data_IF_395664316073
#
_entry.id   IF_395664316073
#
_cell.length_a   1.000
_cell.length_b   1.000
_cell.length_c   1.000
_cell.angle_alpha   90.00
_cell.angle_beta   90.00
_cell.angle_gamma   90.00
#
_symmetry.space_group_name_H-M   'P 1'
#
loop_
_entity.id
_entity.type
_entity.pdbx_description
1 polymer ?
#
# COMPACT_ATOMS: atom_id res chain seq x y z
N UNK A 1 -7.23 -35.79 -10.62
CA UNK A 1 -6.44 -35.60 -9.23
C UNK A 1 -6.57 -34.73 -8.71
N UNK A 2 -6.97 -34.41 -6.92
CA UNK A 2 -6.81 -33.53 -6.54
C UNK A 2 -5.00 -33.05 -6.71
N UNK A 3 -5.02 -31.73 -6.86
CA UNK A 3 -3.87 -30.56 -6.85
C UNK A 3 -3.32 -30.98 -4.71
N UNK A 4 -2.12 -31.27 -5.00
CA UNK A 4 -1.59 -30.89 -3.35
C UNK A 4 -2.00 -29.40 -2.96
N UNK A 5 -2.09 -28.96 -2.11
CA UNK A 5 -2.15 -27.63 -1.30
C UNK A 5 -0.95 -27.29 -1.37
N UNK A 6 -0.35 -25.81 -2.19
CA UNK A 6 1.20 -25.58 -1.85
C UNK A 6 1.41 -24.89 -0.44
N UNK A 7 1.65 -25.47 0.68
CA UNK A 7 2.07 -25.37 1.84
C UNK A 7 3.14 -24.30 1.71
N UNK A 8 2.87 -22.84 0.97
CA UNK A 8 3.62 -21.54 1.45
C UNK A 8 3.62 -21.06 2.96
N UNK A 9 5.27 -21.56 3.63
CA UNK A 9 4.80 -21.14 4.81
C UNK A 9 5.08 -19.98 5.24
N UNK A 10 3.86 -19.30 5.70
CA UNK A 10 3.51 -18.01 6.11
C UNK A 10 4.73 -16.99 5.72
N UNK A 11 5.02 -16.54 5.27
CA UNK A 11 6.62 -15.34 5.15
C UNK A 11 5.74 -14.38 6.02
N UNK A 12 6.65 -14.32 7.39
CA UNK A 12 6.35 -13.65 8.10
C UNK A 12 7.46 -11.94 7.81
N UNK A 13 7.31 -10.73 7.98
CA UNK A 13 7.90 -9.19 8.10
C UNK A 13 9.37 -9.57 8.71
N UNK A 14 10.46 -9.23 7.64
CA UNK A 14 11.73 -10.04 7.65
C UNK A 14 12.29 -8.02 7.61
N UNK A 15 12.93 -7.95 8.71
CA UNK A 15 13.91 -6.31 8.74
C UNK A 15 15.22 -7.12 8.75
N UNK A 16 16.12 -6.35 7.90
CA UNK A 16 17.45 -6.27 7.82
C UNK A 16 18.05 -7.78 7.59
N UNK A 17 17.32 -8.71 6.94
CA UNK A 17 17.56 -10.10 7.06
C UNK A 17 17.48 -11.26 8.49
N UNK A 18 17.09 -10.44 9.19
CA UNK A 18 16.02 -10.99 10.72
C UNK A 18 14.98 -11.04 11.28
N UNK A 19 14.07 -11.88 11.52
CA UNK A 19 13.16 -12.02 11.47
C UNK A 19 12.62 -11.67 12.95
N UNK A 20 11.19 -10.97 12.84
CA UNK A 20 10.51 -10.52 14.09
C UNK A 20 11.35 -9.27 15.09
N UNK A 21 10.89 -8.03 15.04
CA UNK A 21 10.91 -7.19 16.66
C UNK A 21 10.03 -6.83 16.94
N UNK A 22 10.03 -7.00 18.79
CA UNK A 22 8.95 -6.84 19.31
C UNK A 22 8.37 -5.44 18.71
N UNK A 23 7.89 -4.91 18.51
CA UNK A 23 7.04 -3.28 18.38
C UNK A 23 6.66 -2.70 20.02
N UNK A 24 6.77 -3.05 20.50
CA UNK A 24 6.10 -3.49 22.10
C UNK A 24 6.79 -1.81 23.23
N UNK A 25 7.64 -1.05 22.32
CA UNK A 25 8.76 0.15 22.71
C UNK A 25 8.42 1.37 21.70
N UNK A 26 7.45 1.48 20.73
CA UNK A 26 7.38 2.69 19.66
C UNK A 26 6.72 3.50 19.95
N UNK A 27 7.08 4.61 20.11
CA UNK A 27 6.11 6.15 20.55
C UNK A 27 5.20 6.32 19.24
N UNK A 28 5.59 6.15 18.21
CA UNK A 28 5.33 6.37 16.59
C UNK A 28 4.77 5.33 15.74
N UNK A 29 4.26 5.26 15.16
CA UNK A 29 3.22 4.56 14.43
C UNK A 29 4.32 3.83 13.25
N UNK A 30 4.22 2.94 12.53
CA UNK A 30 5.15 2.84 11.63
C UNK A 30 4.53 3.00 10.03
N UNK A 31 4.66 3.61 8.99
CA UNK A 31 3.99 3.54 7.33
C UNK A 31 4.43 2.21 7.22
N UNK A 32 3.18 2.41 6.12
CA UNK A 32 2.93 1.00 5.28
C UNK A 32 2.66 1.26 3.71
N UNK A 33 3.31 0.26 2.65
CA UNK A 33 3.06 -0.01 1.55
C UNK A 33 2.69 -0.92 1.71
N UNK A 34 0.85 -1.23 0.34
CA UNK A 34 0.87 -2.96 0.90
C UNK A 34 0.40 -2.89 -1.07
N UNK A 35 1.15 -4.35 -1.66
CA UNK A 35 0.32 -4.97 -2.76
C UNK A 35 -0.75 -5.32 -2.49
N UNK A 36 -2.11 -4.48 -2.83
CA UNK A 36 -3.21 -4.86 -2.61
C UNK A 36 -4.04 -5.65 -3.39
N UNK A 37 -3.53 -6.13 -4.57
CA UNK A 37 -3.39 -7.36 -5.78
C UNK A 37 -4.82 -7.14 -6.52
N UNK A 38 -5.39 -8.16 -6.84
CA UNK A 38 -6.79 -8.11 -7.32
C UNK A 38 -7.84 -7.65 -6.75
N UNK A 39 -8.98 -7.17 -7.05
CA UNK A 39 -10.21 -7.56 -6.17
C UNK A 39 -10.88 -8.72 -5.54
N UNK A 40 -10.13 -9.65 -6.30
CA UNK A 40 -9.81 -11.15 -6.15
C UNK A 40 -9.36 -11.81 -5.21
N UNK A 41 -8.57 -11.12 -4.25
CA UNK A 41 -7.82 -11.55 -3.18
C UNK A 41 -8.43 -11.80 -1.66
N UNK A 42 -9.42 -11.85 -1.74
CA UNK A 42 -10.34 -11.99 -0.35
C UNK A 42 -11.11 -13.71 -0.76
N UNK A 43 -11.52 -13.70 -2.07
CA UNK A 43 -12.30 -14.90 -2.53
C UNK A 43 -11.44 -16.24 -2.83
N UNK A 44 -10.39 -15.20 -3.52
CA UNK A 44 -9.10 -16.55 -4.69
C UNK A 44 -8.17 -16.97 -3.70
N UNK A 45 -8.74 -18.64 -3.64
CA UNK A 45 -8.09 -19.34 -2.25
C UNK A 45 -6.29 -19.44 -3.13
N UNK A 46 -6.18 -18.85 -4.00
CA UNK A 46 -4.72 -19.51 -4.76
C UNK A 46 -3.91 -17.78 -4.62
N UNK A 47 -4.21 -16.92 -3.65
CA UNK A 47 -4.10 -15.12 -3.46
C UNK A 47 -3.42 -15.66 -1.86
N UNK A 48 -2.68 -14.81 -1.60
CA UNK A 48 -1.51 -14.67 -0.56
C UNK A 48 -2.68 -14.16 1.26
N UNK A 49 -4.02 -14.24 1.05
CA UNK A 49 -4.83 -13.47 2.14
C UNK A 49 -4.49 -14.06 3.49
N UNK A 50 -3.88 -15.05 3.52
CA UNK A 50 -3.83 -15.41 5.56
C UNK A 50 -2.40 -14.34 5.57
N UNK A 51 -1.64 -14.04 4.74
CA UNK A 51 -0.47 -13.05 4.83
C UNK A 51 -0.78 -11.55 5.19
N UNK A 52 -1.99 -10.74 4.58
CA UNK A 52 -2.35 -9.76 5.28
C UNK A 52 -2.64 -9.54 6.87
N UNK A 53 -3.54 -10.51 7.07
CA UNK A 53 -3.69 -11.22 8.42
C UNK A 53 -2.37 -11.10 9.29
N UNK A 54 -1.29 -11.73 8.91
CA UNK A 54 0.36 -11.80 9.21
C UNK A 54 0.78 -10.69 9.85
N UNK A 55 0.66 -9.83 8.91
CA UNK A 55 1.10 -8.04 8.75
C UNK A 55 0.42 -7.53 9.51
N UNK A 56 -0.81 -7.97 10.03
CA UNK A 56 -1.90 -6.91 10.42
C UNK A 56 -1.35 -6.73 12.41
N UNK A 57 -1.09 -8.21 12.88
CA UNK A 57 -0.69 -9.16 14.08
C UNK A 57 0.60 -8.58 14.23
N UNK A 58 1.75 -8.36 13.37
CA UNK A 58 2.97 -7.87 13.40
C UNK A 58 2.80 -6.58 13.66
N UNK A 59 1.92 -5.86 13.15
CA UNK A 59 2.25 -4.25 13.16
C UNK A 59 1.36 -3.37 14.83
N UNK A 60 1.77 -2.37 15.05
CA UNK A 60 0.77 -2.14 16.33
C UNK A 60 -0.26 -1.65 15.97
N UNK A 61 -1.27 -1.69 16.25
CA UNK A 61 -2.82 -1.27 16.09
C UNK A 61 -2.77 0.44 16.05
N UNK A 62 -3.70 0.35 15.25
CA UNK A 62 -3.56 1.83 14.84
C UNK A 62 -4.82 2.93 15.64
N UNK A 63 -5.45 4.25 16.28
CA UNK A 63 -6.42 4.48 16.51
C UNK A 63 -7.00 5.06 15.11
N UNK A 64 -6.66 5.31 14.17
CA UNK A 64 -7.02 5.27 12.29
C UNK A 64 -5.98 5.50 11.48
N UNK A 65 -6.57 4.92 10.38
CA UNK A 65 -5.79 4.56 9.35
C UNK A 65 -5.94 5.87 8.04
N UNK A 66 -4.97 6.01 7.57
CA UNK A 66 -4.88 7.33 6.61
C UNK A 66 -4.51 6.46 5.27
N UNK A 67 -5.30 6.04 4.13
CA UNK A 67 -4.67 5.61 3.38
C UNK A 67 -5.38 6.14 2.00
N UNK A 68 -3.85 5.83 1.31
CA UNK A 68 -3.46 6.16 0.06
C UNK A 68 -3.67 5.34 -0.89
N UNK A 69 -4.69 5.36 -1.63
CA UNK A 69 -4.91 4.39 -2.98
C UNK A 69 -4.52 4.81 -4.15
N UNK A 70 -3.89 3.87 -5.09
CA UNK A 70 -3.81 3.85 -6.47
C UNK A 70 -5.50 4.02 -7.06
N UNK A 71 -6.59 3.97 -6.70
CA UNK A 71 -7.56 3.97 -7.35
C UNK A 71 -8.22 5.45 -6.70
N UNK A 72 -7.72 5.79 -5.68
CA UNK A 72 -8.21 7.92 -5.53
C UNK A 72 -7.50 8.40 -6.45
N UNK A 73 -7.34 9.01 -7.66
CA UNK A 73 -6.47 10.30 -8.49
C UNK A 73 -7.22 10.95 -8.68
N UNK A 74 -6.88 11.94 -8.45
CA UNK A 74 -7.45 13.54 -8.03
C UNK A 74 -6.33 14.70 -9.03
N UNK A 75 -6.26 16.24 -9.67
CA UNK A 75 -5.76 16.54 -9.61
C UNK A 75 -4.93 17.62 -8.43
N UNK A 76 -5.41 17.60 -7.59
CA UNK A 76 -4.88 18.05 -6.56
C UNK A 76 -5.44 17.36 -5.11
N UNK A 77 -4.53 16.85 -4.23
CA UNK A 77 -5.04 16.44 -2.69
C UNK A 77 -6.60 16.77 -2.23
N UNK A 78 -6.99 15.28 -2.18
CA UNK A 78 -8.67 15.19 -1.59
C UNK A 78 -8.41 14.63 -0.68
N UNK A 79 -9.29 15.03 0.71
CA UNK A 79 -9.44 14.19 1.78
C UNK A 79 -10.54 13.68 2.24
N UNK A 80 -10.90 12.52 2.29
CA UNK A 80 -12.32 12.20 2.64
C UNK A 80 -12.70 12.44 4.03
N UNK A 81 -13.84 13.15 3.99
CA UNK A 81 -14.74 13.63 5.06
C UNK A 81 -16.06 12.53 5.31
N UNK A 82 -16.50 11.40 4.80
CA UNK A 82 -17.01 10.14 5.16
C UNK A 82 -16.72 9.91 6.31
N UNK A 83 -17.92 10.09 7.12
CA UNK A 83 -18.06 9.44 8.74
C UNK A 83 -18.38 8.43 8.73
N UNK A 84 -19.32 7.42 7.54
CA UNK A 84 -19.47 6.25 7.41
C UNK A 84 -19.41 5.52 5.75
N UNK A 85 -17.81 5.87 5.76
CA UNK A 85 -17.55 5.38 3.95
C UNK A 85 -18.31 4.42 2.79
N UNK A 86 -18.63 4.46 1.98
CA UNK A 86 -19.03 3.55 1.71
C UNK A 86 -18.22 2.73 0.76
N UNK A 87 -18.14 1.02 0.51
CA UNK A 87 -17.46 0.37 0.09
C UNK A 87 -17.64 0.42 -0.97
N UNK A 88 -16.81 1.12 -2.31
CA UNK A 88 -16.81 1.39 -3.72
C UNK A 88 -16.50 0.12 -4.35
N UNK A 89 -16.80 -0.66 -5.56
CA UNK A 89 -16.63 -1.80 -6.29
C UNK A 89 -16.46 -1.00 -7.79
N UNK A 90 -15.01 -0.54 -7.65
CA UNK A 90 -14.81 0.04 -9.16
C UNK A 90 -13.85 -0.47 -9.89
N UNK A 91 -14.53 -2.09 -9.71
CA UNK A 91 -14.24 -3.03 -10.92
C UNK A 91 -15.53 -3.47 -12.01
N UNK A 92 -15.01 -4.35 -12.80
CA UNK A 92 -16.02 -4.95 -13.78
C UNK A 92 -15.27 -6.25 -14.29
N UNK A 93 -16.79 -7.17 -14.69
CA UNK A 93 -16.54 -8.39 -14.96
C UNK A 93 -16.13 -9.38 -13.78
N UNK A 94 -16.00 -9.23 -12.88
CA UNK A 94 -15.94 -10.08 -11.53
C UNK A 94 -16.91 -10.83 -11.52
N UNK A 95 -16.74 -11.88 -10.19
CA UNK A 95 -17.16 -13.04 -10.05
C UNK A 95 -18.44 -11.68 -8.96
N UNK A 96 -19.59 -12.51 -9.09
CA UNK A 96 -21.14 -11.49 -7.96
C UNK A 96 -20.59 -11.67 -6.77
N UNK A 97 -19.66 -12.92 -6.30
CA UNK A 97 -19.27 -12.23 -4.85
C UNK A 97 -18.81 -11.41 -4.00
N UNK A 98 -17.77 -11.19 -5.30
CA UNK A 98 -17.28 -9.60 -4.99
C UNK A 98 -17.71 -7.97 -4.60
N UNK A 99 -18.89 -8.02 -5.38
CA UNK A 99 -19.86 -7.15 -5.60
C UNK A 99 -21.22 -7.61 -4.17
N UNK A 100 -20.82 -8.29 -3.29
CA UNK A 100 -21.94 -8.70 -2.11
C UNK A 100 -20.69 -8.09 -0.79
N UNK A 101 -19.36 -8.13 -1.12
CA UNK A 101 -18.53 -7.97 0.17
C UNK A 101 -18.50 -6.80 0.33
N UNK A 102 -18.64 -6.47 1.61
CA UNK A 102 -18.34 -4.89 2.01
C UNK A 102 -18.18 -4.95 3.15
N UNK A 103 -16.89 -3.62 3.40
CA UNK A 103 -16.16 -3.30 4.59
C UNK A 103 -16.89 -1.98 5.28
N UNK A 104 -17.31 -2.36 6.26
CA UNK A 104 -17.79 -1.27 6.97
C UNK A 104 -17.66 -0.46 8.37
N UNK A 105 -16.14 -0.24 7.82
CA UNK A 105 -15.45 0.81 8.52
C UNK A 105 -15.89 2.08 9.06
N UNK A 106 -16.02 2.46 10.41
CA UNK A 106 -15.98 3.95 10.39
C UNK A 106 -14.93 4.95 9.64
N UNK A 107 -15.45 5.89 9.50
CA UNK A 107 -14.82 7.13 8.72
C UNK A 107 -13.90 7.89 9.73
N UNK A 108 -12.98 8.30 9.58
CA UNK A 108 -11.85 8.96 10.58
C UNK A 108 -11.61 10.95 10.33
N UNK A 109 -13.23 11.10 9.96
CA UNK A 109 -13.32 12.67 9.46
C UNK A 109 -12.67 13.95 10.13
N UNK A 110 -11.59 13.38 11.48
CA UNK A 110 -10.73 14.26 12.10
C UNK A 110 -9.38 14.42 11.85
N UNK A 111 -9.33 12.86 11.09
CA UNK A 111 -7.71 12.66 10.97
C UNK A 111 -6.99 13.48 9.11
N UNK A 112 -7.87 13.08 8.18
CA UNK A 112 -7.92 13.17 6.82
C UNK A 112 -8.39 14.82 6.45
N UNK A 113 -9.61 15.52 7.06
CA UNK A 113 -9.43 16.54 6.61
C UNK A 113 -9.02 17.91 7.55
N UNK A 114 -9.04 17.85 8.93
CA UNK A 114 -8.36 18.53 9.46
C UNK A 114 -6.94 18.47 9.72
N UNK A 115 -6.42 17.43 10.08
CA UNK A 115 -4.76 16.95 10.61
C UNK A 115 -4.05 16.82 9.00
N UNK A 116 -4.55 15.87 8.37
CA UNK A 116 -3.86 15.40 6.58
C UNK A 116 -3.66 16.88 6.21
N UNK A 117 -4.79 16.93 5.49
CA UNK A 117 -5.19 18.57 4.54
C UNK A 117 -4.37 19.88 5.36
N UNK A 118 -4.48 19.97 6.69
CA UNK A 118 -4.02 21.14 7.36
C UNK A 118 -2.42 20.62 7.65
N UNK A 119 -1.74 19.61 7.77
CA UNK A 119 -0.18 19.23 7.15
C UNK A 119 0.01 19.42 5.77
N UNK A 120 -0.74 19.41 4.91
CA UNK A 120 -0.68 19.39 3.29
C UNK A 120 -0.48 21.01 3.14
N UNK A 121 -1.46 22.05 3.86
CA UNK A 121 -1.56 23.28 3.66
C UNK A 121 -0.28 23.79 4.29
N UNK A 122 0.38 23.57 5.70
CA UNK A 122 1.11 24.14 6.33
C UNK A 122 2.91 23.99 5.54
N UNK A 123 2.70 22.90 4.47
CA UNK A 123 3.50 22.56 3.95
C UNK A 123 3.55 23.18 2.21
N UNK A 124 2.88 24.05 2.17
CA UNK A 124 2.19 24.95 0.92
C UNK A 124 1.59 23.83 -0.44
N UNK A 125 1.33 22.61 0.04
CA UNK A 125 -0.13 21.91 -0.79
C UNK A 125 -1.05 21.87 -0.83
N UNK A 126 -2.34 22.88 -1.54
CA UNK A 126 -3.46 22.85 -1.24
C UNK A 126 -4.22 21.86 -1.37
N UNK A 127 -5.10 21.46 -0.41
CA UNK A 127 -5.56 20.41 -0.21
C UNK A 127 -7.27 20.54 0.15
N UNK A 128 -8.08 19.84 -0.51
CA UNK A 128 -9.72 20.36 -0.24
C UNK A 128 -10.60 18.70 0.27
N UNK A 129 -11.90 18.78 0.26
CA UNK A 129 -12.49 17.99 1.27
C UNK A 129 -13.23 17.46 0.40
N UNK A 130 -14.05 16.04 0.50
CA UNK A 130 -15.13 15.80 -0.29
C UNK A 130 -15.96 14.52 0.46
N UNK A 131 -16.61 14.29 0.40
CA UNK A 131 -17.49 12.57 0.39
C UNK A 131 -16.95 11.57 0.10
N UNK A 132 -16.21 10.54 0.04
CA UNK A 132 -15.55 9.66 -0.57
C UNK A 132 -15.23 8.09 0.17
N UNK A 133 -16.00 7.53 -0.56
CA UNK A 133 -15.85 5.92 0.63
C UNK A 133 -14.42 5.29 0.26
N UNK A 134 -14.50 3.84 0.38
CA UNK A 134 -13.53 3.05 0.05
C UNK A 134 -13.44 2.04 -1.03
N UNK A 135 -12.42 2.45 -1.85
CA UNK A 135 -12.50 1.87 -3.21
C UNK A 135 -11.25 0.60 -2.94
N UNK A 136 -11.39 -0.31 -3.99
CA UNK A 136 -11.16 -1.73 -3.39
C UNK A 136 -8.85 -1.84 -3.03
N UNK A 137 -8.57 -0.53 -3.76
CA UNK A 137 -7.16 -0.43 -2.87
C UNK A 137 -7.33 -0.39 -1.40
N UNK A 138 -8.55 0.19 -1.35
CA UNK A 138 -8.56 0.41 0.11
C UNK A 138 -9.07 -1.14 0.94
N UNK A 139 -10.53 -1.02 0.83
CA UNK A 139 -11.13 -1.78 1.23
C UNK A 139 -10.30 -3.43 1.40
N UNK A 140 -9.97 -3.79 -0.25
CA UNK A 140 -9.39 -5.16 0.10
C UNK A 140 -8.81 -5.49 0.79
N UNK A 141 -7.58 -4.97 1.18
CA UNK A 141 -6.26 -5.18 2.11
C UNK A 141 -6.89 -5.15 3.42
N UNK A 142 -7.67 -4.03 3.79
CA UNK A 142 -8.32 -3.81 5.23
C UNK A 142 -9.16 -5.01 5.50
N UNK A 143 -10.24 -5.64 4.76
CA UNK A 143 -10.75 -6.49 5.08
C UNK A 143 -10.29 -7.84 5.67
N UNK A 144 -8.86 -8.35 5.18
CA UNK A 144 -8.26 -9.08 5.38
C UNK A 144 -7.27 -9.03 6.33
N UNK A 145 -6.51 -7.70 6.63
CA UNK A 145 -5.62 -7.34 7.66
C UNK A 145 -6.66 -6.70 9.17
N UNK A 146 -8.03 -6.30 8.84
CA UNK A 146 -8.86 -5.81 10.14
C UNK A 146 -9.92 -6.31 9.83
N UNK A 147 -10.24 -7.85 9.93
CA UNK A 147 -11.55 -8.61 9.42
C UNK A 147 -12.92 -7.79 10.50
N UNK A 148 -12.91 -7.17 11.43
CA UNK A 148 -13.55 -6.64 12.36
C UNK A 148 -14.27 -5.20 11.87
N UNK A 149 -13.52 -4.68 10.78
CA UNK A 149 -13.81 -3.36 10.38
C UNK A 149 -14.28 -2.22 11.23
N UNK A 150 -13.39 -2.27 12.96
CA UNK A 150 -13.18 -1.62 13.56
C UNK A 150 -12.10 -0.48 14.10
N UNK A 151 -11.30 -0.27 13.16
CA UNK A 151 -10.42 0.84 13.22
C UNK A 151 -11.05 1.74 12.32
N UNK A 152 -10.70 3.11 12.69
CA UNK A 152 -11.43 4.32 11.31
C UNK A 152 -10.43 4.59 10.26
N UNK A 153 -11.28 4.72 9.13
CA UNK A 153 -10.26 5.00 8.24
C UNK A 153 -10.71 5.69 7.55
N UNK A 154 -9.59 6.80 6.90
CA UNK A 154 -9.98 8.22 5.58
C UNK A 154 -9.39 7.90 4.67
N UNK A 155 -9.90 8.32 3.46
CA UNK A 155 -8.62 8.36 2.51
C UNK A 155 -8.32 9.71 1.93
N UNK A 156 -7.02 9.76 1.46
CA UNK A 156 -6.31 11.03 1.13
C UNK A 156 -6.09 10.10 -0.48
N UNK A 157 -6.65 11.47 -1.49
CA UNK A 157 -5.95 11.30 -2.91
C UNK A 157 -4.83 10.71 -3.31
N UNK A 158 -4.26 10.56 -4.20
CA UNK A 158 -2.96 10.64 -5.17
C UNK A 158 -3.37 11.51 -6.01
N UNK A 159 -2.03 12.26 -6.61
CA UNK A 159 -2.16 12.43 -7.87
C UNK A 159 -1.43 12.27 -9.61
N UNK A 160 -2.09 11.30 -9.90
CA UNK A 160 -1.29 10.32 -11.29
C UNK A 160 -0.80 11.31 -12.16
N UNK A 161 -0.95 12.62 -12.63
CA UNK A 161 0.05 13.14 -13.56
C UNK A 161 1.04 13.90 -12.35
N UNK A 162 1.34 14.17 -11.64
CA UNK A 162 3.01 14.30 -10.63
C UNK A 162 3.42 13.09 -10.38
N UNK A 163 4.93 13.29 -9.93
CA UNK A 163 5.76 12.34 -10.14
C UNK A 163 6.37 11.76 -8.33
N UNK A 164 6.88 11.15 -8.20
CA UNK A 164 7.50 9.82 -7.17
C UNK A 164 8.27 11.37 -5.82
N UNK A 165 8.27 12.46 -6.27
CA UNK A 165 8.74 13.69 -5.49
C UNK A 165 7.81 14.32 -4.89
N UNK A 166 7.00 14.72 -5.76
CA UNK A 166 5.65 14.74 -5.28
C UNK A 166 5.04 14.36 -4.08
N UNK A 167 4.78 12.91 -4.68
CA UNK A 167 4.17 12.14 -3.60
C UNK A 167 5.38 11.79 -1.79
N UNK A 168 6.20 11.73 -2.47
CA UNK A 168 7.14 11.41 -1.22
C UNK A 168 6.85 12.91 -0.55
N UNK A 169 7.01 14.19 -0.96
CA UNK A 169 6.92 15.61 -0.39
C UNK A 169 5.53 15.53 0.51
N UNK A 170 4.69 14.77 -0.11
CA UNK A 170 3.28 14.86 0.61
C UNK A 170 3.38 14.03 1.84
N UNK A 171 4.01 12.66 1.70
CA UNK A 171 4.08 11.71 2.93
C UNK A 171 5.27 12.50 3.90
N UNK A 172 6.63 13.42 3.44
CA UNK A 172 6.69 14.12 4.85
C UNK A 172 5.90 14.93 5.42
N UNK A 173 5.09 15.99 4.50
CA UNK A 173 4.09 16.84 5.58
C UNK A 173 2.91 15.82 6.24
N UNK A 174 2.69 14.77 6.00
CA UNK A 174 1.86 14.09 7.31
C UNK A 174 2.63 13.11 8.07
N UNK A 175 4.04 12.95 7.92
CA UNK A 175 5.01 12.46 9.36
C UNK A 175 4.45 12.45 10.60
N UNK A 176 3.62 13.72 10.83
CA UNK A 176 3.28 13.67 12.66
C UNK A 176 2.43 13.40 12.72
N UNK A 177 1.50 12.88 11.93
CA UNK A 177 0.32 12.44 12.13
C UNK A 177 0.46 10.70 12.58
N UNK A 178 1.61 10.11 12.40
CA UNK A 178 2.12 8.69 13.16
C UNK A 178 2.28 9.08 14.51
N UNK A 179 2.69 10.35 14.99
CA UNK A 179 2.40 10.84 16.68
C UNK A 179 1.28 10.41 17.60
N UNK A 180 0.20 10.67 16.21
CA UNK A 180 -1.04 11.05 16.62
C UNK A 180 -2.23 9.48 16.81
N UNK A 181 -1.10 8.57 16.80
CA UNK A 181 -2.08 6.69 16.60
C UNK A 181 -2.19 7.03 15.24
N UNK A 182 -1.81 7.96 14.22
CA UNK A 182 -2.34 7.44 12.64
C UNK A 182 -1.50 6.55 12.08
N UNK A 183 -2.20 5.60 11.45
CA UNK A 183 -1.15 4.50 10.66
C UNK A 183 -1.17 5.49 9.02
N UNK A 184 -0.17 5.35 8.65
CA UNK A 184 -0.40 6.43 6.95
C UNK A 184 -0.15 4.99 6.12
N UNK A 185 -1.03 4.55 5.19
CA UNK A 185 -0.69 3.25 4.40
C UNK A 185 -0.85 3.90 2.71
N UNK A 186 0.04 3.46 2.21
CA UNK A 186 0.09 3.83 0.87
C UNK A 186 -0.52 2.57 0.45
N UNK A 187 -1.19 2.03 -0.71
CA UNK A 187 -1.98 0.43 -1.41
C UNK A 187 -1.53 1.26 -2.40
N UNK A 188 -1.17 -0.31 -3.12
CA UNK A 188 -0.64 -0.20 -4.75
C UNK A 188 -0.69 -1.58 -5.18
N UNK A 189 0.47 -1.32 -6.13
CA UNK A 189 1.66 -2.65 -7.07
C UNK A 189 2.73 -2.15 -6.94
N UNK A 190 3.67 -2.97 -6.33
CA UNK A 190 5.26 -2.76 -6.58
C UNK A 190 5.32 -3.10 -8.32
N UNK A 191 4.92 -3.93 -8.98
CA UNK A 191 4.39 -3.71 -10.39
C UNK A 191 3.66 -3.86 -10.99
N UNK A 192 3.01 -3.25 -11.79
CA UNK A 192 2.08 -3.34 -12.36
C UNK A 192 1.91 -3.34 -14.10
N UNK A 193 1.82 -3.99 -14.77
CA UNK A 193 1.38 -3.87 -16.05
C UNK A 193 0.69 -5.07 -16.18
N UNK A 194 -0.69 -5.02 -16.40
CA UNK A 194 -1.44 -5.88 -17.06
C UNK A 194 -1.41 -6.84 -18.39
N UNK A 195 -0.82 -5.79 -19.02
CA UNK A 195 -0.40 -6.65 -20.72
C UNK A 195 0.65 -7.21 -20.86
N UNK A 196 1.58 -7.62 -19.29
CA UNK A 196 1.95 -8.71 -19.43
C UNK A 196 1.53 -9.93 -18.33
N UNK A 197 0.24 -9.55 -17.72
CA UNK A 197 -0.56 -10.09 -16.88
C UNK A 197 -1.05 -11.96 -17.84
N UNK A 198 -0.34 -12.93 -17.19
CA UNK A 198 -0.79 -14.51 -17.56
C UNK A 198 -1.68 -15.10 -16.66
N UNK A 199 -3.12 -15.07 -16.48
CA UNK A 199 -4.06 -15.72 -15.36
C UNK A 199 -3.67 -16.66 -15.19
N UNK A 200 -3.03 -17.70 -16.35
CA UNK A 200 -2.86 -19.55 -16.51
C UNK A 200 -1.65 -19.50 -15.77
N UNK A 201 -0.69 -18.32 -15.47
CA UNK A 201 0.85 -19.08 -15.50
C UNK A 201 0.89 -19.35 -13.51
N UNK A 202 1.87 -20.02 -13.26
CA UNK A 202 2.37 -20.67 -12.38
C UNK A 202 3.32 -19.34 -11.51
N UNK A 203 3.41 -19.71 -10.44
CA UNK A 203 5.18 -18.59 -9.56
C UNK A 203 6.24 -18.87 -10.33
N UNK A 204 6.49 -20.15 -10.62
CA UNK A 204 7.81 -20.47 -10.99
C UNK A 204 7.57 -19.60 -12.61
N UNK A 205 6.37 -19.09 -13.28
CA UNK A 205 6.47 -18.65 -14.59
C UNK A 205 6.96 -17.08 -14.91
N UNK A 206 7.11 -16.46 -13.33
CA UNK A 206 7.15 -15.41 -13.05
C UNK A 206 8.53 -14.56 -13.88
N UNK A 207 8.05 -13.58 -15.10
CA UNK A 207 9.14 -12.68 -15.62
C UNK A 207 9.96 -12.12 -14.86
N UNK A 208 11.58 -12.89 -15.43
CA UNK A 208 12.85 -12.23 -14.87
C UNK A 208 12.79 -10.72 -14.80
N UNK A 209 12.22 -9.89 -15.26
CA UNK A 209 12.47 -8.50 -15.25
C UNK A 209 11.49 -7.81 -14.47
N UNK A 210 10.76 -8.43 -13.42
CA UNK A 210 10.04 -7.99 -12.28
C UNK A 210 10.80 -8.21 -11.13
N UNK A 211 11.39 -9.25 -11.00
CA UNK A 211 12.74 -9.60 -10.13
C UNK A 211 13.96 -8.35 -9.91
N UNK A 212 14.01 -8.12 -11.08
CA UNK A 212 14.90 -6.94 -11.80
C UNK A 212 15.24 -5.99 -11.14
N UNK A 213 13.45 -5.40 -11.06
CA UNK A 213 12.98 -4.34 -10.71
C UNK A 213 13.00 -4.25 -9.45
N UNK A 214 11.97 -5.30 -8.78
CA UNK A 214 11.89 -5.16 -7.81
C UNK A 214 13.60 -4.76 -6.41
N UNK A 215 14.02 -6.07 -6.66
CA UNK A 215 15.47 -6.04 -6.15
C UNK A 215 16.25 -4.70 -6.50
N UNK A 216 16.24 -4.04 -7.16
CA UNK A 216 16.66 -2.94 -7.58
C UNK A 216 16.44 -1.68 -6.68
N UNK A 217 15.00 -1.76 -6.81
CA UNK A 217 14.14 -0.85 -5.59
C UNK A 217 14.04 -0.76 -4.64
N UNK A 218 14.30 -2.44 -3.88
CA UNK A 218 14.63 -2.70 -2.78
C UNK A 218 15.98 -2.15 -2.21
N UNK A 219 16.75 -2.48 -2.34
CA UNK A 219 18.45 -2.12 -2.12
C UNK A 219 18.17 -0.80 -2.50
N UNK A 220 17.50 -0.05 -2.70
CA UNK A 220 17.58 1.41 -3.11
C UNK A 220 16.74 1.90 -1.42
N UNK A 221 16.16 1.49 -1.26
CA UNK A 221 15.04 1.51 -0.19
C UNK A 221 16.02 0.96 1.10
N UNK A 222 16.74 -0.11 1.08
CA UNK A 222 18.22 -0.07 1.97
C UNK A 222 18.57 0.39 2.34
N UNK A 223 19.56 0.85 1.15
CA UNK A 223 20.36 1.95 1.31
C UNK A 223 20.20 3.33 1.83
N UNK A 224 18.86 3.34 1.44
CA UNK A 224 17.75 5.32 1.82
C UNK A 224 18.21 5.74 0.95
N UNK A 225 18.41 5.51 -0.62
CA UNK A 225 18.93 6.19 -1.85
C UNK A 225 18.10 6.60 -2.09
N UNK A 226 17.19 8.26 -1.59
CA UNK A 226 16.05 8.69 -1.91
C UNK A 226 16.31 8.99 -2.91
N UNK A 227 17.46 9.96 -3.64
CA UNK A 227 17.21 10.62 -5.00
C UNK A 227 17.46 9.61 -5.94
N UNK A 228 18.04 8.17 -5.91
CA UNK A 228 17.70 7.57 -7.00
C UNK A 228 16.27 6.87 -6.90
N UNK A 229 15.82 6.79 -5.60
CA UNK A 229 14.13 6.24 -5.56
C UNK A 229 13.12 7.32 -6.46
N UNK A 230 13.24 8.85 -6.24
CA UNK A 230 12.40 9.54 -6.28
C UNK A 230 12.89 9.59 -8.38
N UNK A 231 13.74 9.24 -8.93
CA UNK A 231 14.24 9.29 -10.10
C UNK A 231 14.19 7.63 -10.96
N UNK A 232 13.62 6.80 -9.88
CA UNK A 232 13.67 5.74 -10.40
C UNK A 232 12.86 5.30 -11.70
N UNK A 233 12.64 6.06 -12.60
CA UNK A 233 12.03 5.75 -14.24
C UNK A 233 13.25 5.64 -15.22
N UNK A 234 14.18 7.26 -14.76
CA UNK A 234 15.50 7.01 -15.31
C UNK A 234 16.36 5.63 -15.18
N UNK A 235 16.54 5.43 -13.56
CA UNK A 235 17.84 4.60 -12.94
C UNK A 235 17.13 3.37 -12.53
N UNK A 236 15.73 2.79 -12.40
CA UNK A 236 15.61 1.26 -12.89
C UNK A 236 15.37 0.79 -13.88
N UNK A 237 16.36 -0.34 -14.06
CA UNK A 237 15.96 -1.28 -15.43
C UNK A 237 14.50 -1.64 -15.15
N UNK A 238 14.06 -1.60 -16.06
CA UNK A 238 12.14 -1.89 -16.73
C UNK A 238 11.27 -1.11 -16.11
N UNK A 239 11.92 -0.23 -15.33
CA UNK A 239 10.79 1.28 -14.41
C UNK A 239 9.64 1.22 -15.57
N UNK A 240 9.70 1.53 -17.06
CA UNK A 240 8.65 1.97 -17.77
C UNK A 240 7.68 0.29 -18.62
N UNK A 241 8.44 -0.72 -18.42
CA UNK A 241 7.56 -1.66 -18.50
C UNK A 241 6.66 -2.48 -17.35
N UNK A 242 7.67 -2.47 -16.15
CA UNK A 242 6.92 -3.01 -14.85
C UNK A 242 5.47 -1.64 -14.43
N UNK A 243 5.59 -0.47 -15.02
CA UNK A 243 4.84 0.74 -14.53
C UNK A 243 4.32 1.13 -16.28
N UNK A 244 3.64 1.21 -17.19
CA UNK A 244 3.43 1.86 -18.45
C UNK A 244 2.54 3.39 -17.55
N UNK A 245 1.89 3.02 -16.62
CA UNK A 245 1.34 4.37 -15.55
C UNK A 245 1.99 4.04 -14.61
N UNK A 246 1.90 5.41 -13.63
CA UNK A 246 2.71 4.85 -12.63
C UNK A 246 2.11 5.34 -10.87
N UNK A 247 0.73 5.28 -11.47
CA UNK A 247 -0.48 5.12 -10.22
C UNK A 247 -0.42 4.14 -9.13
N UNK A 248 -0.24 3.04 -9.78
CA UNK A 248 0.19 2.04 -8.25
C UNK A 248 1.20 1.49 -7.66
N UNK A 249 2.26 3.09 -8.42
CA UNK A 249 3.71 2.92 -7.34
C UNK A 249 3.41 4.20 -6.48
N UNK A 250 2.93 4.96 -7.35
CA UNK A 250 2.91 6.16 -6.16
C UNK A 250 2.82 5.79 -4.90
N UNK A 251 1.95 5.50 -4.19
CA UNK A 251 1.70 5.54 -2.59
C UNK A 251 2.75 5.25 -2.18
N UNK A 252 3.46 4.25 -2.85
CA UNK A 252 4.96 3.68 -2.13
C UNK A 252 5.63 5.13 -1.39
N UNK A 253 5.89 6.28 -2.32
CA UNK A 253 6.37 7.23 -2.08
C UNK A 253 5.89 8.08 -1.20
N UNK A 254 4.25 7.86 -0.96
CA UNK A 254 4.19 8.52 0.42
C UNK A 254 4.32 7.72 1.49
N UNK A 255 4.05 6.26 1.29
CA UNK A 255 4.12 5.96 2.95
C UNK A 255 5.78 5.98 3.16
N UNK A 256 6.90 5.74 2.23
CA UNK A 256 8.17 6.21 2.07
C UNK A 256 8.73 8.17 2.98
N UNK A 257 8.00 8.86 2.27
CA UNK A 257 8.14 10.09 2.61
C UNK A 257 7.70 10.42 4.15
N UNK A 258 6.57 9.84 4.43
CA UNK A 258 6.09 9.79 5.73
C UNK A 258 6.76 8.66 7.06
N UNK A 259 7.95 7.90 6.93
CA UNK A 259 8.74 7.46 7.34
C UNK A 259 10.05 8.26 7.96
N UNK A 260 10.52 7.85 8.96
CA UNK A 260 11.94 9.12 9.48
C UNK A 260 12.85 8.64 8.42
N UNK A 261 13.69 9.66 8.63
CA UNK A 261 15.16 9.31 8.03
C UNK A 261 16.31 8.45 7.59
N UNK A 262 15.60 8.00 9.19
CA UNK A 262 16.59 6.80 9.20
C UNK A 262 16.11 5.52 9.51
N UNK A 263 14.99 5.85 8.91
CA UNK A 263 13.89 4.07 9.00
C UNK A 263 14.88 2.99 8.90
N UNK A 264 13.94 1.90 9.24
CA UNK A 264 14.59 0.44 9.11
C UNK A 264 13.32 0.15 8.22
N UNK A 265 13.86 -1.07 6.96
CA UNK A 265 12.89 -1.44 5.95
C UNK A 265 12.45 -2.81 6.51
N UNK A 266 11.23 -3.29 6.62
CA UNK A 266 10.61 -4.47 7.13
C UNK A 266 9.87 -4.85 5.56
N UNK A 267 10.36 -6.30 4.84
CA UNK A 267 9.62 -6.48 3.85
C UNK A 267 8.69 -8.17 4.11
N UNK A 268 7.85 -8.08 3.24
CA UNK A 268 7.02 -9.20 3.33
C UNK A 268 6.72 -9.51 1.68
N UNK A 269 7.96 -10.30 1.14
CA UNK A 269 7.50 -10.95 -0.03
C UNK A 269 6.58 -12.08 -0.22
N UNK A 270 5.35 -11.62 -1.22
CA UNK A 270 4.12 -12.59 -1.26
C UNK A 270 4.39 -13.04 -2.42
N UNK A 271 5.38 -12.71 -3.23
CA UNK A 271 5.66 -13.78 -4.66
C UNK A 271 5.12 -13.06 -5.75
N UNK A 272 5.33 -13.95 -6.83
CA UNK A 272 5.11 -12.78 -8.28
C UNK A 272 3.93 -13.29 -8.67
N UNK A 273 1.97 -12.84 -9.04
CA UNK A 273 0.98 -13.54 -9.41
C UNK A 273 1.17 -13.01 -11.22
N UNK A 274 0.76 -14.03 -11.54
CA UNK A 274 0.31 -13.71 -13.11
C UNK A 274 1.25 -13.17 -13.82
N UNK A 275 2.75 -14.26 -13.70
CA UNK A 275 3.75 -13.54 -14.30
C UNK A 275 4.00 -12.42 -14.28
N UNK A 276 3.83 -11.06 -13.91
CA UNK A 276 4.19 -9.84 -13.58
C UNK A 276 4.05 -9.15 -12.52
N UNK A 277 2.75 -9.58 -11.71
CA UNK A 277 2.31 -8.77 -10.50
C UNK A 277 2.83 -9.22 -9.48
N UNK A 278 4.29 -8.27 -8.86
CA UNK A 278 4.72 -8.62 -7.75
C UNK A 278 4.15 -8.12 -6.70
N UNK A 279 3.93 -8.90 -5.48
CA UNK A 279 3.19 -8.81 -4.40
C UNK A 279 4.11 -8.64 -3.40
N UNK A 280 4.64 -7.33 -2.69
CA UNK A 280 5.76 -6.97 -1.74
C UNK A 280 5.05 -6.06 -0.53
N UNK A 281 4.79 -6.48 0.36
CA UNK A 281 4.20 -5.05 1.23
C UNK A 281 5.56 -4.75 1.75
N UNK A 282 6.20 -3.11 2.25
CA UNK A 282 6.95 -2.78 2.86
C UNK A 282 6.25 -2.12 4.02
N UNK A 283 7.37 -2.03 5.24
CA UNK A 283 6.96 -1.58 6.40
C UNK A 283 8.21 -0.96 7.17
N UNK A 284 8.04 0.37 6.77
CA UNK A 284 9.04 1.44 7.53
C UNK A 284 9.20 1.75 9.02
N UNK A 285 9.62 1.60 9.71
CA UNK A 285 9.49 1.92 11.27
C UNK A 285 10.94 3.11 11.53
N UNK A 286 11.03 3.47 12.35
CA UNK A 286 11.65 4.25 12.97
C UNK A 286 12.63 3.82 13.76
N UNK A 287 14.26 3.83 13.17
CA UNK A 287 15.24 3.19 13.84
C UNK A 287 15.62 2.83 15.31
#
# INVERSE_FOLDING_TARGET
>A
MPRAPFINAARGLIFDGRSTHSYTAMNRLPTVFISHGAPTLPIDPSMPSAEFASLANELPRPDAILMLSAHWGTAQPVASVATQPETIHDFYGFPRALYELRYPAPGAPDVAPRRAAAALVRHGVSASTTEHGLDHGAWVPLLLMFPNADVPVAQLSIQPRLDAAHHFAMGRALRDLRDDGVMIVGSGQITHNLRMADFGARPEDADPRVSEFTDWFEDRMRARDIDALLDYRARASHAALMHPTDEHLLPVFSALGAASDDYRLGIQSLGTYQRALAMTNYVFTDA
#
